data_IF_654171867381
#
_entry.id   IF_654171867381
#
_cell.length_a   1.000
_cell.length_b   1.000
_cell.length_c   1.000
_cell.angle_alpha   90.00
_cell.angle_beta   90.00
_cell.angle_gamma   90.00
#
_symmetry.space_group_name_H-M   'P 1'
#
loop_
_entity.id
_entity.type
_entity.pdbx_description
1 polymer ?
#
# COMPACT_ATOMS: atom_id res chain seq x y z
N UNK A 1 -53.28 11.92 -67.90
CA UNK A 1 -53.73 10.75 -68.70
C UNK A 1 -53.13 9.80 -68.22
N UNK A 2 -53.41 8.70 -67.22
CA UNK A 2 -52.95 7.71 -66.59
C UNK A 2 -51.69 6.79 -67.14
N UNK A 3 -50.57 6.27 -66.30
CA UNK A 3 -49.87 6.01 -66.39
C UNK A 3 -50.29 4.30 -65.79
N UNK A 4 -50.33 2.99 -66.79
CA UNK A 4 -50.50 2.03 -66.32
C UNK A 4 -49.79 1.01 -65.44
N UNK A 5 -49.58 0.64 -64.33
CA UNK A 5 -48.95 0.07 -63.62
C UNK A 5 -49.56 -1.72 -63.50
N UNK A 6 -49.27 -2.62 -64.20
CA UNK A 6 -49.41 -3.82 -64.04
C UNK A 6 -49.14 -4.79 -62.64
N UNK A 7 -50.22 -5.04 -61.88
CA UNK A 7 -51.07 -5.98 -60.93
C UNK A 7 -50.19 -6.69 -61.17
N UNK A 8 -49.01 -7.81 -60.68
CA UNK A 8 -48.71 -9.31 -60.59
C UNK A 8 -49.51 -9.80 -59.61
N UNK A 9 -50.23 -10.88 -59.98
CA UNK A 9 -50.84 -11.81 -59.33
C UNK A 9 -50.55 -12.63 -58.24
N UNK A 10 -50.40 -12.19 -57.28
CA UNK A 10 -50.04 -13.30 -55.72
C UNK A 10 -50.82 -14.82 -55.33
N UNK A 11 -50.94 -15.74 -55.52
CA UNK A 11 -51.64 -16.62 -55.13
C UNK A 11 -51.96 -16.54 -53.45
N UNK A 12 -53.26 -16.62 -52.81
CA UNK A 12 -53.84 -16.93 -51.45
C UNK A 12 -53.05 -17.58 -50.49
N UNK A 13 -53.09 -17.10 -49.52
CA UNK A 13 -52.98 -18.03 -48.09
C UNK A 13 -53.13 -19.35 -48.24
N UNK A 14 -52.78 -19.97 -47.34
CA UNK A 14 -53.77 -21.61 -46.63
C UNK A 14 -52.25 -21.24 -45.21
N UNK A 15 -53.12 -21.07 -44.19
CA UNK A 15 -52.85 -21.14 -42.86
C UNK A 15 -52.26 -22.87 -42.69
N UNK A 16 -51.55 -23.00 -42.68
CA UNK A 16 -50.86 -24.29 -42.39
C UNK A 16 -50.04 -23.65 -40.81
N UNK A 17 -50.73 -23.73 -39.87
CA UNK A 17 -49.52 -23.94 -38.47
C UNK A 17 -48.98 -24.40 -38.19
N UNK A 18 -47.63 -24.43 -38.14
CA UNK A 18 -46.68 -25.17 -36.67
C UNK A 18 -47.13 -25.41 -36.14
N UNK A 19 -47.06 -26.73 -35.49
CA UNK A 19 -47.21 -27.21 -34.35
C UNK A 19 -45.90 -27.16 -33.50
N UNK A 20 -45.95 -26.12 -32.69
CA UNK A 20 -44.48 -26.03 -32.00
C UNK A 20 -44.16 -27.59 -30.78
N UNK A 21 -43.43 -28.32 -31.52
CA UNK A 21 -42.97 -29.41 -30.27
C UNK A 21 -42.33 -28.48 -29.11
N UNK A 22 -42.94 -28.38 -28.31
CA UNK A 22 -42.54 -27.75 -26.94
C UNK A 22 -41.38 -28.53 -26.05
N UNK A 23 -39.96 -28.61 -26.89
CA UNK A 23 -39.12 -29.22 -26.64
C UNK A 23 -38.64 -28.50 -24.88
N UNK A 24 -39.32 -29.04 -23.59
CA UNK A 24 -39.15 -28.64 -22.22
C UNK A 24 -37.39 -28.52 -22.24
N UNK A 25 -37.05 -27.59 -22.05
CA UNK A 25 -35.44 -27.30 -21.58
C UNK A 25 -36.11 -27.57 -20.15
N UNK A 26 -35.27 -28.60 -19.75
CA UNK A 26 -34.94 -28.82 -18.25
C UNK A 26 -34.38 -28.38 -17.57
N UNK A 27 -34.77 -27.00 -17.08
CA UNK A 27 -33.93 -25.91 -16.53
C UNK A 27 -32.97 -26.89 -15.48
N UNK A 28 -31.60 -27.18 -16.37
CA UNK A 28 -31.42 -27.57 -15.01
C UNK A 28 -30.69 -26.77 -13.48
N UNK A 29 -31.19 -27.47 -12.36
CA UNK A 29 -31.22 -26.54 -11.37
C UNK A 29 -29.77 -25.89 -11.47
N UNK A 30 -29.28 -24.79 -11.11
CA UNK A 30 -28.43 -23.93 -10.91
C UNK A 30 -28.17 -24.29 -9.63
N UNK A 31 -27.46 -25.74 -9.61
CA UNK A 31 -26.20 -26.29 -8.41
C UNK A 31 -25.93 -24.60 -8.00
N UNK A 32 -25.99 -24.23 -6.95
CA UNK A 32 -25.23 -23.10 -6.11
C UNK A 32 -24.28 -23.99 -5.67
N UNK A 33 -22.94 -23.66 -6.51
CA UNK A 33 -21.94 -24.13 -6.31
C UNK A 33 -21.20 -23.84 -4.82
N UNK A 34 -21.66 -24.99 -3.99
CA UNK A 34 -21.37 -24.30 -2.48
C UNK A 34 -19.80 -24.55 -2.59
N UNK A 35 -18.87 -23.67 -2.77
CA UNK A 35 -17.76 -23.83 -2.48
C UNK A 35 -17.42 -24.04 -1.00
N UNK A 36 -16.95 -25.56 -0.95
CA UNK A 36 -16.38 -25.90 0.49
C UNK A 36 -15.08 -25.18 0.87
N UNK A 37 -14.49 -24.45 0.15
CA UNK A 37 -13.11 -23.90 0.46
C UNK A 37 -13.04 -22.40 1.13
N UNK A 38 -12.66 -22.49 1.92
CA UNK A 38 -13.21 -20.91 2.79
C UNK A 38 -12.06 -20.06 1.75
N UNK A 39 -12.43 -18.93 1.71
CA UNK A 39 -12.19 -17.43 0.88
C UNK A 39 -10.54 -16.94 1.50
N UNK A 40 -9.69 -18.13 0.98
CA UNK A 40 -8.37 -17.34 1.53
C UNK A 40 -7.98 -16.00 1.99
N UNK A 41 -8.37 -15.74 3.26
CA UNK A 41 -7.72 -14.74 3.95
C UNK A 41 -6.75 -14.14 2.90
N UNK A 42 -6.64 -12.70 2.28
CA UNK A 42 -5.99 -12.12 1.88
C UNK A 42 -5.65 -10.95 3.00
N UNK A 43 -4.27 -10.60 2.87
CA UNK A 43 -4.00 -9.35 3.66
C UNK A 43 -4.05 -8.31 3.04
N UNK A 44 -4.08 -8.23 1.57
CA UNK A 44 -4.59 -6.97 0.50
C UNK A 44 -5.95 -6.80 0.50
N UNK A 45 -6.79 -7.51 1.08
CA UNK A 45 -8.41 -7.37 0.86
C UNK A 45 -8.80 -8.03 1.95
N UNK A 46 -9.49 -6.91 2.79
CA UNK A 46 -10.31 -7.36 3.98
C UNK A 46 -11.40 -8.32 3.30
N UNK A 47 -11.79 -9.25 4.70
CA UNK A 47 -12.92 -10.20 4.19
C UNK A 47 -14.31 -9.90 4.20
N UNK A 48 -14.33 -8.50 4.81
CA UNK A 48 -15.61 -7.80 4.89
C UNK A 48 -15.47 -6.59 4.19
N UNK A 49 -16.25 -6.02 2.90
CA UNK A 49 -16.63 -4.71 2.82
C UNK A 49 -16.95 -3.79 3.58
N UNK A 50 -16.53 -2.60 3.87
CA UNK A 50 -16.67 -1.52 4.27
C UNK A 50 -18.20 -1.16 4.79
N UNK A 51 -18.98 -0.73 6.01
CA UNK A 51 -19.77 -0.81 6.19
C UNK A 51 -20.40 0.70 5.15
N UNK A 52 -19.40 1.59 5.66
CA UNK A 52 -19.30 2.97 5.14
C UNK A 52 -18.22 3.77 4.55
N UNK A 53 -18.02 4.71 3.47
CA UNK A 53 -17.19 5.03 2.55
C UNK A 53 -15.68 5.54 3.51
N UNK A 54 -14.64 5.00 4.09
CA UNK A 54 -13.80 5.54 4.67
C UNK A 54 -13.44 7.18 4.61
N UNK A 55 -13.08 8.06 4.85
CA UNK A 55 -12.53 8.91 4.71
C UNK A 55 -10.95 8.73 4.63
N UNK A 56 -10.61 9.81 3.72
CA UNK A 56 -8.86 10.20 3.14
C UNK A 56 -8.07 9.70 4.69
N UNK A 57 -8.02 10.51 5.28
CA UNK A 57 -7.19 10.72 6.66
C UNK A 57 -5.84 10.83 6.75
N UNK A 58 -4.96 10.66 7.31
CA UNK A 58 -3.39 10.46 7.49
C UNK A 58 -3.06 9.77 7.88
N UNK A 59 -1.83 8.98 7.27
CA UNK A 59 -1.01 8.31 8.16
C UNK A 59 -0.78 8.34 9.55
N UNK A 60 -0.09 7.85 10.76
CA UNK A 60 0.21 8.06 11.70
C UNK A 60 1.37 8.65 11.89
N UNK A 61 1.62 9.89 12.44
CA UNK A 61 3.26 10.64 12.37
C UNK A 61 3.30 10.34 14.52
N UNK A 62 4.84 9.64 14.62
CA UNK A 62 4.71 9.55 16.00
C UNK A 62 5.59 10.31 16.92
N UNK A 63 4.97 11.57 17.14
CA UNK A 63 5.62 13.18 17.88
C UNK A 63 5.63 12.54 19.25
N UNK A 64 5.48 11.84 19.82
CA UNK A 64 5.35 10.85 21.08
C UNK A 64 6.50 10.23 21.43
N UNK A 65 7.83 9.94 20.37
CA UNK A 65 8.23 8.98 20.60
C UNK A 65 8.14 7.75 20.59
N UNK A 66 7.15 7.24 20.02
CA UNK A 66 7.06 6.14 19.60
C UNK A 66 7.59 5.14 18.47
N UNK A 67 8.23 3.84 19.09
CA UNK A 67 9.75 2.47 18.44
C UNK A 67 8.27 1.54 17.59
N UNK A 68 6.82 1.69 17.59
CA UNK A 68 6.19 0.33 17.65
C UNK A 68 6.60 -0.02 15.77
N UNK A 69 6.48 -0.90 15.83
CA UNK A 69 6.80 -1.12 14.43
C UNK A 69 8.01 -1.18 13.68
N UNK A 70 9.06 -0.09 14.18
CA UNK A 70 9.92 -0.08 13.45
C UNK A 70 11.39 -1.11 13.64
N UNK A 71 11.30 -2.13 14.60
CA UNK A 71 11.71 -3.15 14.68
C UNK A 71 11.39 -4.58 13.89
N UNK A 72 12.49 -5.40 13.34
CA UNK A 72 12.12 -6.60 13.11
C UNK A 72 11.87 -7.69 13.88
N UNK A 73 10.70 -8.64 14.12
CA UNK A 73 10.18 -9.02 14.94
C UNK A 73 9.98 -10.51 15.30
N UNK A 74 9.51 -11.27 13.90
CA UNK A 74 9.41 -12.33 13.47
C UNK A 74 10.47 -13.12 12.53
N UNK A 75 10.91 -12.34 11.73
CA UNK A 75 12.38 -12.56 11.07
C UNK A 75 13.21 -12.68 11.20
N UNK A 76 13.95 -12.82 10.23
CA UNK A 76 15.83 -12.25 10.85
C UNK A 76 16.43 -11.34 9.72
N UNK A 77 15.30 -10.71 8.74
CA UNK A 77 16.05 -9.61 7.82
C UNK A 77 14.46 -8.73 7.21
N UNK A 78 14.48 -7.75 7.30
CA UNK A 78 13.31 -6.85 7.08
C UNK A 78 13.79 -5.56 6.04
N UNK A 79 12.43 -5.03 5.28
CA UNK A 79 12.28 -3.99 4.60
C UNK A 79 11.20 -2.88 5.73
N UNK A 80 12.25 -1.83 5.52
CA UNK A 80 11.59 -0.75 6.47
C UNK A 80 11.29 0.43 5.66
N UNK A 81 10.58 1.36 5.68
CA UNK A 81 10.18 2.87 5.29
C UNK A 81 11.47 3.89 5.70
N UNK A 82 12.25 3.96 4.94
CA UNK A 82 13.49 5.25 5.58
C UNK A 82 12.87 6.63 4.90
N UNK A 83 11.87 7.03 4.02
CA UNK A 83 11.51 8.01 3.71
C UNK A 83 10.37 8.44 4.63
N UNK A 84 9.51 9.37 3.70
CA UNK A 84 8.20 9.88 4.52
C UNK A 84 7.65 8.65 5.02
N UNK A 85 6.24 9.19 5.38
CA UNK A 85 4.97 8.26 5.48
C UNK A 85 4.06 8.38 4.45
N UNK A 86 3.65 7.75 3.82
CA UNK A 86 2.58 7.63 2.53
C UNK A 86 1.43 6.38 3.07
N UNK A 87 0.65 6.67 2.51
CA UNK A 87 -0.43 5.39 2.03
C UNK A 87 -0.14 4.62 0.45
N UNK A 88 0.06 3.26 1.17
CA UNK A 88 0.67 2.31 0.11
C UNK A 88 -0.91 1.23 -0.32
N UNK A 89 -0.45 1.35 -1.93
CA UNK A 89 -1.93 0.89 -2.47
C UNK A 89 -1.61 -0.51 -2.70
N UNK A 90 -2.78 -1.33 -2.33
CA UNK A 90 -2.44 -2.95 -2.24
C UNK A 90 -1.88 -3.49 -3.27
N UNK A 91 -1.99 -2.38 -4.51
CA UNK A 91 -1.20 -3.09 -6.26
C UNK A 91 0.27 -3.28 -5.80
N UNK A 92 0.57 -2.01 -4.92
CA UNK A 92 2.45 -1.97 -4.79
C UNK A 92 2.22 -3.09 -4.13
N UNK A 93 1.74 -3.14 -2.81
CA UNK A 93 2.32 -4.44 -1.95
C UNK A 93 2.37 -5.36 -2.67
N UNK A 94 1.41 -6.10 -3.58
CA UNK A 94 1.60 -7.20 -4.15
C UNK A 94 2.69 -7.36 -5.02
N UNK A 95 2.87 -6.70 -6.25
CA UNK A 95 4.00 -6.34 -6.51
C UNK A 95 5.14 -6.56 -5.68
N UNK A 96 5.41 -6.00 -4.51
CA UNK A 96 6.40 -5.80 -3.76
C UNK A 96 7.07 -7.50 -3.10
N UNK A 97 5.69 -8.34 -3.17
CA UNK A 97 5.90 -9.38 -2.65
C UNK A 97 6.39 -10.23 -3.59
N UNK A 98 5.46 -9.98 -4.79
CA UNK A 98 5.92 -10.72 -5.82
C UNK A 98 7.21 -10.73 -6.81
N UNK A 99 8.21 -9.52 -6.38
CA UNK A 99 9.13 -9.35 -6.54
C UNK A 99 10.29 -10.47 -5.44
N UNK A 100 9.58 -10.10 -4.47
CA UNK A 100 10.66 -11.32 -3.48
C UNK A 100 10.64 -12.19 -3.71
N UNK A 101 9.87 -13.37 -3.92
CA UNK A 101 8.92 -14.05 -3.96
C UNK A 101 10.00 -14.81 -5.61
N UNK A 102 9.98 -13.68 -6.41
CA UNK A 102 10.90 -14.25 -7.73
C UNK A 102 11.96 -14.57 -7.70
N UNK A 103 12.72 -13.10 -6.86
CA UNK A 103 14.12 -13.33 -6.47
C UNK A 103 14.68 -14.47 -5.53
N UNK A 104 14.12 -15.21 -4.77
CA UNK A 104 14.51 -16.18 -3.49
C UNK A 104 13.27 -17.21 -4.23
N UNK A 105 13.50 -17.40 -5.58
CA UNK A 105 12.85 -19.06 -5.74
C UNK A 105 13.39 -19.84 -5.85
N UNK A 106 13.03 -20.96 -4.82
CA UNK A 106 13.99 -22.56 -4.79
C UNK A 106 14.33 -22.43 -4.19
N UNK A 107 14.30 -21.31 -2.75
CA UNK A 107 15.09 -21.56 -1.50
C UNK A 107 13.65 -21.57 -0.46
N UNK A 108 14.23 -21.83 0.49
CA UNK A 108 13.55 -22.39 2.12
C UNK A 108 12.86 -21.05 3.00
N UNK A 109 12.42 -19.99 2.65
CA UNK A 109 11.90 -19.08 2.88
C UNK A 109 10.74 -18.86 3.81
N UNK A 110 10.33 -18.21 4.81
CA UNK A 110 8.87 -17.91 5.26
C UNK A 110 8.93 -16.26 5.02
N UNK A 111 8.12 -15.66 4.61
CA UNK A 111 8.02 -14.08 4.18
C UNK A 111 6.33 -13.75 4.68
N UNK A 112 6.64 -12.50 6.29
CA UNK A 112 6.27 -12.39 6.72
C UNK A 112 5.61 -10.63 6.56
N UNK A 113 4.46 -10.45 6.27
CA UNK A 113 3.62 -9.44 6.13
C UNK A 113 3.39 -8.40 7.26
N UNK A 114 4.20 -7.45 7.45
CA UNK A 114 4.08 -6.87 9.18
C UNK A 114 2.91 -5.89 8.50
N UNK A 115 2.54 -5.53 7.97
CA UNK A 115 0.57 -4.22 7.14
C UNK A 115 -0.26 -4.91 6.79
N UNK A 116 -0.96 -4.51 6.35
CA UNK A 116 -2.52 -5.15 5.79
C UNK A 116 -3.13 -3.88 5.52
N UNK A 117 -3.41 -4.77 4.18
CA UNK A 117 -4.28 -2.71 3.40
C UNK A 117 -6.12 -2.88 3.65
N UNK A 118 -6.28 -2.55 4.66
CA UNK A 118 -7.30 -2.36 5.67
C UNK A 118 -8.66 -0.84 4.84
N UNK A 119 -7.78 -0.16 4.54
CA UNK A 119 -8.47 1.24 4.48
C UNK A 119 -9.22 1.58 2.53
N UNK A 120 -10.06 1.50 2.37
CA UNK A 120 -10.93 1.86 1.21
C UNK A 120 -10.21 2.86 0.84
N UNK A 121 -9.96 2.79 -0.53
CA UNK A 121 -9.86 4.11 -1.70
C UNK A 121 -11.34 4.41 -2.70
N UNK A 122 -11.60 5.49 -2.32
CA UNK A 122 -12.96 6.14 -3.09
C UNK A 122 -12.19 7.20 -4.12
N UNK A 123 -12.39 7.03 -5.19
CA UNK A 123 -12.30 8.49 -5.98
C UNK A 123 -13.57 8.64 -7.04
N UNK A 124 -13.18 9.79 -7.40
CA UNK A 124 -14.13 10.31 -8.17
C UNK A 124 -13.47 10.28 -10.19
N UNK A 125 -14.50 9.74 -10.94
CA UNK A 125 -14.12 9.79 -12.32
C UNK A 125 -13.40 11.22 -12.68
N UNK A 126 -12.41 11.51 -13.68
CA UNK A 126 -11.52 12.99 -14.01
C UNK A 126 -12.79 13.58 -14.84
N UNK A 127 -13.67 13.08 -15.15
CA UNK A 127 -14.44 13.37 -16.02
C UNK A 127 -15.32 14.32 -15.40
N UNK A 128 -15.86 13.82 -14.39
CA UNK A 128 -17.00 14.37 -13.33
C UNK A 128 -16.42 16.11 -12.43
N UNK A 129 -16.97 16.56 -12.48
CA UNK A 129 -17.05 18.08 -12.17
C UNK A 129 -17.46 17.63 -10.38
N UNK A 130 -16.46 18.51 -9.66
CA UNK A 130 -16.80 18.96 -8.33
C UNK A 130 -17.91 18.62 -7.78
N UNK A 131 -18.52 18.32 -6.58
CA UNK A 131 -19.61 18.08 -5.79
C UNK A 131 -20.14 17.30 -5.51
N UNK A 132 -21.50 16.92 -5.62
CA UNK A 132 -22.00 15.43 -5.70
C UNK A 132 -21.72 14.30 -5.30
N UNK A 133 -21.23 14.71 -3.67
CA UNK A 133 -20.83 13.20 -2.93
C UNK A 133 -19.52 12.56 -2.73
N UNK A 134 -19.47 11.31 -2.99
CA UNK A 134 -18.04 10.70 -2.66
C UNK A 134 -18.20 9.70 -3.64
N UNK A 135 -17.07 9.49 -4.76
CA UNK A 135 -17.11 8.52 -5.88
C UNK A 135 -17.34 7.16 -5.26
N UNK A 136 -16.77 6.15 -6.11
CA UNK A 136 -16.66 4.97 -6.01
C UNK A 136 -15.18 4.02 -5.76
N UNK A 137 -15.66 2.80 -5.18
CA UNK A 137 -14.43 1.87 -4.32
C UNK A 137 -13.31 1.96 -5.26
N UNK A 138 -11.99 2.23 -5.47
CA UNK A 138 -11.68 2.41 -6.28
C UNK A 138 -10.08 0.83 -6.12
N UNK A 139 -9.04 0.86 -4.65
CA UNK A 139 -8.65 -0.19 -3.82
C UNK A 139 -8.63 -0.04 -2.73
N UNK A 140 -7.74 -0.90 -2.01
CA UNK A 140 -7.18 -1.36 -0.64
C UNK A 140 -6.06 -0.10 -0.91
N UNK A 141 -6.02 0.06 0.53
CA UNK A 141 -4.63 0.85 1.09
C UNK A 141 -4.10 0.58 2.64
N UNK A 142 -3.06 0.46 2.77
CA UNK A 142 -2.40 0.65 3.80
C UNK A 142 -1.47 2.14 4.49
N UNK A 143 -2.05 2.51 5.51
CA UNK A 143 -1.38 3.52 5.81
C UNK A 143 -0.05 3.58 6.79
N UNK A 144 1.35 3.60 5.98
CA UNK A 144 2.30 3.24 6.69
C UNK A 144 3.08 4.58 7.35
N UNK A 145 3.41 4.68 8.65
CA UNK A 145 4.01 5.16 9.12
C UNK A 145 5.76 5.72 9.01
N UNK A 146 6.64 7.08 9.14
CA UNK A 146 8.07 6.85 9.28
C UNK A 146 8.57 5.41 9.64
N UNK A 147 9.53 4.51 8.91
CA UNK A 147 10.62 4.09 9.40
C UNK A 147 9.30 2.77 10.25
N UNK A 148 8.42 2.45 9.47
CA UNK A 148 7.42 1.30 9.56
C UNK A 148 7.93 -0.09 9.00
N UNK A 149 8.18 -1.45 9.26
CA UNK A 149 8.77 -2.41 8.69
C UNK A 149 7.70 -3.05 8.00
N UNK A 150 7.49 -3.27 6.28
CA UNK A 150 6.38 -4.07 5.91
C UNK A 150 6.85 -5.47 5.71
N UNK A 151 7.41 -6.06 5.65
CA UNK A 151 8.40 -7.03 4.69
C UNK A 151 9.17 -7.78 6.09
N UNK A 152 8.79 -9.11 6.68
CA UNK A 152 9.94 -9.62 7.01
C UNK A 152 10.00 -10.95 6.49
N UNK A 153 11.53 -11.42 6.62
CA UNK A 153 12.29 -12.67 6.07
C UNK A 153 12.57 -13.34 6.59
N UNK A 154 12.45 -14.73 7.28
CA UNK A 154 13.42 -15.69 8.04
C UNK A 154 13.62 -17.25 6.99
N UNK A 155 14.24 -17.41 7.34
CA UNK A 155 15.01 -18.90 6.35
C UNK A 155 16.11 -18.90 6.60
N UNK A 156 16.95 -19.92 5.85
CA UNK A 156 18.16 -20.33 5.42
C UNK A 156 18.47 -19.62 4.03
N UNK A 157 18.93 -18.02 4.04
CA UNK A 157 18.78 -17.18 3.34
C UNK A 157 20.28 -16.14 3.38
N UNK A 158 21.24 -16.15 2.87
CA UNK A 158 22.21 -15.27 3.06
C UNK A 158 22.06 -13.83 2.67
N UNK A 159 22.40 -12.74 3.24
CA UNK A 159 22.31 -11.80 3.88
C UNK A 159 22.46 -11.14 2.67
N UNK A 160 23.03 -11.28 1.73
CA UNK A 160 23.71 -10.52 0.19
C UNK A 160 22.59 -10.96 -0.17
N UNK A 161 21.88 -12.06 -0.56
CA UNK A 161 20.62 -12.58 -1.51
C UNK A 161 19.43 -11.58 -0.92
N UNK A 162 18.88 -11.87 0.67
CA UNK A 162 17.85 -10.97 1.25
C UNK A 162 18.06 -9.88 0.94
N UNK A 163 19.19 -9.20 1.11
CA UNK A 163 19.74 -7.69 0.42
C UNK A 163 18.92 -7.42 -0.61
N UNK A 164 19.73 -8.57 -1.65
CA UNK A 164 19.13 -7.83 -3.34
C UNK A 164 17.57 -7.84 -3.51
N UNK A 165 16.45 -9.08 -3.14
CA UNK A 165 15.41 -9.34 -3.07
C UNK A 165 14.84 -8.03 -2.58
N UNK A 166 15.38 -7.41 -1.57
CA UNK A 166 14.68 -6.32 -0.80
C UNK A 166 14.97 -5.26 -1.58
N UNK A 167 15.74 -4.71 -1.97
CA UNK A 167 16.30 -3.82 -2.82
C UNK A 167 15.41 -3.75 -4.40
N UNK A 168 15.07 -4.75 -4.98
CA UNK A 168 14.24 -4.60 -5.69
C UNK A 168 13.22 -4.86 -5.35
N UNK A 169 12.47 -4.99 -4.49
CA UNK A 169 11.10 -4.76 -4.12
C UNK A 169 10.71 -3.22 -3.32
N UNK A 170 11.97 -2.71 -3.16
CA UNK A 170 12.15 -1.37 -2.53
C UNK A 170 11.17 -0.63 -3.69
N UNK A 171 12.64 -0.65 -4.86
CA UNK A 171 12.15 -0.04 -6.46
C UNK A 171 10.93 0.11 -6.88
N UNK A 172 10.07 -1.21 -6.24
CA UNK A 172 8.60 -1.00 -6.61
C UNK A 172 8.04 -0.79 -6.00
N UNK A 173 8.09 -0.40 -4.68
CA UNK A 173 7.18 0.31 -3.70
C UNK A 173 7.67 1.56 -3.61
N UNK A 174 6.67 2.77 -3.78
CA UNK A 174 6.15 4.33 -3.11
C UNK A 174 7.13 4.56 -2.27
N UNK A 175 8.64 5.30 -2.30
CA UNK A 175 9.62 5.81 -1.49
C UNK A 175 10.74 5.45 -1.40
N UNK A 176 11.56 5.59 -0.34
CA UNK A 176 12.82 5.11 -0.19
C UNK A 176 12.69 3.99 1.05
N UNK A 177 13.29 3.01 1.33
CA UNK A 177 13.31 1.51 1.66
C UNK A 177 14.79 1.45 1.76
N UNK A 178 14.98 0.59 3.02
CA UNK A 178 16.24 0.27 3.90
C UNK A 178 15.82 -0.97 4.33
N UNK A 179 17.10 -1.82 4.30
CA UNK A 179 17.08 -3.24 4.50
C UNK A 179 17.65 -2.95 6.42
N UNK A 180 16.64 -3.85 7.10
CA UNK A 180 16.68 -4.22 8.35
C UNK A 180 17.39 -5.55 9.16
N UNK A 181 18.25 -5.44 9.74
CA UNK A 181 18.53 -6.87 10.17
C UNK A 181 17.76 -7.02 11.67
N UNK A 182 17.38 -8.22 12.30
CA UNK A 182 16.83 -8.53 13.53
C UNK A 182 17.98 -7.73 14.36
N UNK A 183 17.41 -7.50 15.63
CA UNK A 183 18.97 -6.52 16.88
C UNK A 183 18.86 -5.05 16.35
N UNK A 184 18.61 -4.95 14.85
CA UNK A 184 19.10 -3.17 14.96
C UNK A 184 18.51 -2.70 15.93
N UNK A 185 18.98 -1.32 15.95
CA UNK A 185 18.05 -0.32 17.08
C UNK A 185 16.65 0.12 16.33
N UNK A 186 15.49 0.14 17.34
CA UNK A 186 14.42 0.76 17.12
C UNK A 186 14.59 2.30 16.57
N UNK A 187 13.62 2.72 15.56
CA UNK A 187 13.04 4.02 15.22
C UNK A 187 12.32 4.54 16.17
N UNK A 188 13.05 5.89 16.56
CA UNK A 188 12.15 7.04 16.83
C UNK A 188 11.62 8.21 15.76
N UNK A 189 10.93 8.07 15.29
CA UNK A 189 10.96 9.18 13.81
C UNK A 189 11.56 9.03 12.86
N UNK A 190 12.67 9.31 12.28
CA UNK A 190 13.74 9.62 11.90
C UNK A 190 15.37 9.09 12.70
N UNK A 191 15.53 9.07 13.99
CA UNK A 191 16.10 8.99 14.76
C UNK A 191 16.61 7.60 14.99
N UNK A 192 17.72 6.96 14.87
CA UNK A 192 17.95 5.65 15.59
C UNK A 192 18.18 5.54 17.01
N UNK A 193 18.28 4.14 17.55
CA UNK A 193 18.18 4.58 19.36
C UNK A 193 19.28 3.44 19.50
N UNK A 194 20.40 3.97 18.54
CA UNK A 194 21.89 3.50 18.41
C UNK A 194 22.62 4.23 19.57
N UNK A 195 24.00 3.17 19.40
CA UNK A 195 25.32 4.62 19.87
C UNK A 195 25.04 5.48 20.93
N UNK A 196 24.39 5.45 21.78
CA UNK A 196 24.01 5.88 23.36
C UNK A 196 22.93 6.62 23.17
N UNK A 197 22.31 7.05 22.01
CA UNK A 197 20.95 7.81 22.10
C UNK A 197 19.74 6.83 22.15
N UNK A 198 19.62 7.61 23.79
CA UNK A 198 18.53 6.47 24.18
C UNK A 198 17.02 7.41 24.26
N UNK A 199 16.05 7.15 24.53
CA UNK A 199 14.54 7.56 24.31
C UNK A 199 14.32 8.28 25.13
N UNK A 200 14.54 8.76 26.75
CA UNK A 200 14.81 9.66 27.57
C UNK A 200 15.52 11.04 27.12
N UNK A 201 16.80 10.61 26.46
CA UNK A 201 18.08 11.42 25.85
C UNK A 201 17.18 12.40 24.60
N UNK A 202 16.23 11.66 24.20
CA UNK A 202 15.33 12.21 23.14
C UNK A 202 14.15 13.31 23.77
N UNK A 203 13.57 12.81 24.37
CA UNK A 203 12.50 13.67 25.29
C UNK A 203 12.85 14.65 26.35
N UNK A 204 14.27 14.68 26.65
CA UNK A 204 15.13 15.65 27.85
C UNK A 204 14.96 16.91 27.13
N UNK A 205 14.81 18.26 27.56
CA UNK A 205 14.47 19.49 26.85
C UNK A 205 15.73 20.28 26.74
N UNK A 206 16.46 19.50 27.60
CA UNK A 206 18.08 20.11 27.27
C UNK A 206 19.19 18.93 26.87
N UNK A 207 19.84 18.83 25.54
CA UNK A 207 20.28 18.02 24.89
C UNK A 207 21.67 18.38 25.02
N UNK A 208 22.52 16.88 25.78
CA UNK A 208 24.00 17.25 25.56
C UNK A 208 24.61 17.51 23.79
N UNK A 209 25.08 18.17 23.35
CA UNK A 209 25.41 18.47 22.04
C UNK A 209 26.08 16.92 21.69
N UNK A 210 25.87 16.50 20.90
CA UNK A 210 26.51 14.90 19.89
C UNK A 210 27.55 14.94 20.42
N UNK A 211 28.16 13.65 20.59
CA UNK A 211 29.73 13.29 21.05
C UNK A 211 30.76 13.63 19.89
N UNK A 212 31.73 14.58 19.66
CA UNK A 212 31.82 14.95 18.59
C UNK A 212 31.62 16.90 18.64
N UNK A 213 30.61 17.37 18.94
CA UNK A 213 30.53 18.96 18.34
C UNK A 213 31.21 19.44 19.52
N UNK A 214 32.00 18.97 20.33
CA UNK A 214 32.52 19.74 21.74
C UNK A 214 33.72 20.60 20.82
N UNK A 215 34.07 19.99 19.62
CA UNK A 215 35.65 20.93 18.71
C UNK A 215 34.97 21.30 17.67
N UNK A 216 33.84 22.04 17.79
CA UNK A 216 33.51 22.56 16.57
C UNK A 216 33.74 24.25 17.61
N UNK A 217 35.33 25.11 16.95
CA UNK A 217 34.88 26.42 17.61
C UNK A 217 33.96 27.33 17.07
N UNK A 218 33.23 28.06 18.21
CA UNK A 218 32.15 28.69 17.98
C UNK A 218 32.17 29.50 17.00
N UNK A 219 31.41 29.73 16.23
CA UNK A 219 31.25 30.82 15.17
C UNK A 219 31.51 32.32 15.70
N UNK A 220 32.34 32.80 15.38
CA UNK A 220 32.88 34.23 15.73
C UNK A 220 31.55 35.09 16.14
N UNK A 221 31.45 35.66 16.80
CA UNK A 221 30.75 37.12 17.27
C UNK A 221 30.35 38.00 16.76
N UNK A 222 29.74 37.75 15.41
CA UNK A 222 29.84 39.40 14.80
C UNK A 222 29.59 40.42 15.75
N UNK A 223 30.60 41.10 15.97
CA UNK A 223 29.82 42.75 16.87
C UNK A 223 29.73 43.48 14.99
N UNK A 224 28.69 43.43 15.51
CA UNK A 224 27.85 44.70 14.98
C UNK A 224 28.31 46.09 14.70
N UNK A 225 29.10 46.42 15.43
CA UNK A 225 29.54 47.91 15.03
C UNK A 225 29.04 48.95 14.13
N UNK A 226 27.46 49.20 15.07
CA UNK A 226 26.84 50.22 13.94
C UNK A 226 27.33 51.37 14.28
N UNK A 227 27.80 52.58 13.08
CA UNK A 227 28.27 53.67 13.31
C UNK A 227 27.00 54.67 13.71
N UNK A 228 27.10 55.38 14.83
CA UNK A 228 25.74 56.33 15.23
C UNK A 228 26.21 57.40 14.02
N UNK A 229 24.80 57.71 13.66
CA UNK A 229 24.83 59.06 13.02
C UNK A 229 24.66 60.69 13.98
N UNK A 230 25.83 60.98 13.48
CA UNK A 230 26.03 62.53 14.19
C UNK A 230 25.40 63.52 13.53
N UNK A 231 24.43 64.78 14.21
CA UNK A 231 23.20 65.45 14.06
C UNK A 231 24.49 66.31 12.57
#
# INVERSE_FOLDING_TARGET
MASTMKMFSGPQLALFRPTCLSTTFTASPLSRCFSTTSPALDWLTPKFMETSKSPKGRPHVATGGSSRGTTVVWGDYGLRMKDHDRRLPASSLKIAEETIKRRLRGMNYTLYKRVSANIGVYTKGNEQRMGKGKGKFDYWTAKVGVSRIVFELKGDVHEKVAREAFRLAGHKLPGLWEFCKKGDPPVVGLTKLGNGVTLESLKRPRRSPALGTANMSTPPSSTSSSPSASQ
#
